data_IF_476450908822
#
_entry.id   IF_476450908822
#
_cell.length_a   1.000
_cell.length_b   1.000
_cell.length_c   1.000
_cell.angle_alpha   90.00
_cell.angle_beta   90.00
_cell.angle_gamma   90.00
#
_symmetry.space_group_name_H-M   'P 1'
#
loop_
_entity.id
_entity.type
_entity.pdbx_description
1 polymer ?
#
# COMPACT_ATOMS: atom_id res chain seq x y z
N UNK A 1 7.16 2.19 24.88
CA UNK A 1 7.47 2.64 23.56
C UNK A 1 5.80 3.30 23.22
N UNK A 2 5.79 4.43 22.31
CA UNK A 2 4.37 4.33 21.41
C UNK A 2 5.01 4.22 20.27
N UNK A 3 4.14 3.55 19.22
CA UNK A 3 4.06 3.45 18.23
C UNK A 3 3.21 4.53 16.97
N UNK A 4 3.62 4.60 16.20
CA UNK A 4 2.73 6.08 14.77
C UNK A 4 2.98 4.78 13.78
N UNK A 5 2.01 4.19 13.81
CA UNK A 5 1.68 3.47 12.11
C UNK A 5 1.02 4.91 11.33
N UNK A 6 1.55 5.26 10.10
CA UNK A 6 0.80 6.47 9.64
C UNK A 6 0.50 5.76 7.85
N UNK A 7 -0.87 6.25 7.53
CA UNK A 7 -1.68 5.38 6.79
C UNK A 7 -1.20 6.04 5.32
N UNK A 8 -1.08 5.63 4.25
CA UNK A 8 -1.69 5.98 3.22
C UNK A 8 -3.46 5.43 2.56
N UNK A 9 -4.34 6.44 2.24
CA UNK A 9 -5.65 5.81 2.06
C UNK A 9 -5.40 4.96 0.47
N UNK A 10 -5.21 3.92 -0.17
CA UNK A 10 -5.36 3.57 -1.48
C UNK A 10 -7.20 3.92 -2.23
N UNK A 11 -6.69 4.62 -3.53
CA UNK A 11 -7.77 4.75 -4.12
C UNK A 11 -7.39 4.66 -5.57
N UNK A 12 -8.28 4.90 -6.97
CA UNK A 12 -7.69 4.52 -8.00
C UNK A 12 -7.54 3.40 -8.74
N UNK A 13 -6.81 2.90 -9.43
CA UNK A 13 -6.49 1.81 -10.30
C UNK A 13 -4.76 1.70 -10.44
N UNK A 14 -3.84 1.25 -9.37
CA UNK A 14 -2.81 0.95 -10.06
C UNK A 14 -2.28 0.36 -11.24
N UNK A 15 -3.12 -0.59 -11.25
CA UNK A 15 -2.98 -1.69 -12.45
C UNK A 15 -3.37 -1.28 -13.55
N UNK A 16 -4.07 0.38 -13.91
CA UNK A 16 -4.80 0.24 -14.81
C UNK A 16 -3.90 1.41 -15.54
N UNK A 17 -3.24 1.06 -17.17
CA UNK A 17 -2.16 1.76 -17.80
C UNK A 17 -2.55 3.31 -18.00
N UNK A 18 -4.58 3.19 -17.40
CA UNK A 18 -4.95 4.69 -17.53
C UNK A 18 -4.98 5.43 -16.77
N UNK A 19 -4.26 4.96 -15.75
CA UNK A 19 -4.37 5.87 -14.22
C UNK A 19 -3.03 7.07 -14.09
N UNK A 20 -3.48 8.00 -13.78
CA UNK A 20 -2.63 9.29 -14.35
C UNK A 20 -2.59 9.88 -12.61
N UNK A 21 -3.25 10.08 -11.55
CA UNK A 21 -3.56 11.01 -10.77
C UNK A 21 -2.87 9.76 -9.63
N UNK A 22 -3.41 8.59 -9.36
CA UNK A 22 -2.84 7.34 -8.29
C UNK A 22 -1.98 6.68 -8.89
N UNK A 23 -0.77 7.09 -9.29
CA UNK A 23 0.48 6.50 -9.78
C UNK A 23 0.89 5.31 -8.92
N UNK A 24 2.17 4.64 -9.00
CA UNK A 24 3.03 4.09 -8.31
C UNK A 24 3.80 4.82 -7.65
N UNK A 25 4.15 6.86 -8.54
CA UNK A 25 5.05 7.36 -7.97
C UNK A 25 4.41 8.26 -7.05
N UNK A 26 3.03 8.36 -7.32
CA UNK A 26 2.41 9.14 -6.49
C UNK A 26 2.05 8.32 -4.97
N UNK A 27 2.33 7.24 -4.73
CA UNK A 27 2.09 6.65 -3.63
C UNK A 27 3.79 5.98 -2.62
N UNK A 28 4.76 6.15 -3.53
CA UNK A 28 6.30 6.34 -3.43
C UNK A 28 6.20 7.57 -2.70
N UNK A 29 6.26 8.50 -3.43
CA UNK A 29 6.31 9.97 -2.99
C UNK A 29 5.75 10.13 -1.43
N UNK A 30 4.54 9.93 -1.69
CA UNK A 30 3.72 9.94 -0.14
C UNK A 30 4.32 8.73 1.26
N UNK A 31 4.79 7.85 0.36
CA UNK A 31 5.63 6.90 1.49
C UNK A 31 6.87 8.00 2.43
N UNK A 32 7.36 8.50 1.23
CA UNK A 32 8.81 9.49 0.72
C UNK A 32 8.59 10.17 2.57
N UNK A 33 7.19 11.28 2.41
CA UNK A 33 6.71 12.31 3.21
C UNK A 33 6.54 11.56 4.31
N UNK A 34 6.14 10.55 4.55
CA UNK A 34 5.69 10.08 5.77
C UNK A 34 7.04 9.20 6.47
N UNK A 35 8.20 8.93 5.58
CA UNK A 35 9.25 8.57 6.84
C UNK A 35 10.11 9.85 7.06
N UNK A 36 10.01 10.52 6.34
CA UNK A 36 10.43 11.98 6.76
C UNK A 36 9.87 12.45 7.78
N UNK A 37 8.43 11.96 8.17
CA UNK A 37 7.98 12.72 9.10
C UNK A 37 8.19 11.78 10.73
N UNK A 38 8.74 10.89 10.45
CA UNK A 38 9.55 9.89 11.52
C UNK A 38 8.39 8.67 12.05
N UNK A 39 7.59 8.15 11.46
CA UNK A 39 6.42 6.87 10.95
C UNK A 39 7.48 5.59 11.43
N UNK A 40 6.79 4.69 12.35
CA UNK A 40 7.40 3.99 12.83
C UNK A 40 7.02 2.76 11.58
N UNK A 41 5.76 2.96 10.97
CA UNK A 41 5.22 1.67 10.22
C UNK A 41 4.22 2.78 9.10
N UNK A 42 4.75 1.79 8.02
CA UNK A 42 4.20 2.25 6.71
C UNK A 42 3.10 1.60 6.71
N UNK A 43 1.53 2.53 6.41
CA UNK A 43 0.52 1.53 6.10
C UNK A 43 -0.12 1.91 4.45
N UNK A 44 -0.53 0.61 3.99
CA UNK A 44 -1.60 0.80 3.04
C UNK A 44 -2.93 0.40 3.15
N UNK A 45 -3.96 1.69 3.40
CA UNK A 45 -5.19 2.01 4.17
C UNK A 45 -5.97 1.26 2.58
N UNK A 46 -6.49 0.12 2.61
CA UNK A 46 -7.88 0.04 1.41
C UNK A 46 -9.12 0.30 1.58
N UNK A 47 -9.66 1.19 2.48
CA UNK A 47 -10.85 1.37 3.01
C UNK A 47 -11.84 1.15 2.45
N UNK A 48 -12.12 0.72 1.00
CA UNK A 48 -12.96 0.12 0.03
C UNK A 48 -13.28 -0.93 -0.71
N UNK A 49 -11.62 -1.42 -0.52
CA UNK A 49 -11.87 -2.88 -1.02
C UNK A 49 -11.29 -2.86 -2.60
N UNK A 50 -10.03 -1.61 -3.24
CA UNK A 50 -10.21 -1.50 -4.08
C UNK A 50 -9.28 -2.11 -4.67
N UNK A 51 -7.97 -2.35 -3.64
CA UNK A 51 -6.51 -2.86 -4.16
C UNK A 51 -6.82 -4.35 -4.29
N UNK A 52 -6.20 -4.29 -5.78
CA UNK A 52 -6.38 -6.19 -6.20
C UNK A 52 -4.88 -6.67 -6.38
N UNK A 53 -5.00 -7.88 -6.19
CA UNK A 53 -3.72 -8.73 -6.05
C UNK A 53 -2.45 -8.30 -7.01
N UNK A 54 -2.34 -8.33 -8.16
CA UNK A 54 -1.43 -7.60 -9.06
C UNK A 54 -1.04 -6.10 -8.41
N UNK A 55 -1.71 -5.07 -8.26
CA UNK A 55 -1.35 -3.93 -7.92
C UNK A 55 -0.87 -4.09 -6.16
N UNK A 56 -1.49 -4.89 -5.01
CA UNK A 56 -0.70 -5.12 -4.28
C UNK A 56 0.74 -5.72 -4.12
N UNK A 57 0.85 -7.00 -4.94
CA UNK A 57 2.27 -7.13 -5.33
C UNK A 57 3.11 -6.06 -5.44
N UNK A 58 2.96 -4.97 -6.56
CA UNK A 58 3.84 -4.17 -6.73
C UNK A 58 3.52 -3.14 -5.93
N UNK A 59 2.78 -2.39 -5.36
CA UNK A 59 2.91 -1.59 -4.21
C UNK A 59 3.81 -1.74 -2.95
N UNK A 60 3.75 -3.28 -2.75
CA UNK A 60 4.24 -3.62 -1.55
C UNK A 60 5.66 -3.92 -1.41
N UNK A 61 6.11 -4.43 -2.70
CA UNK A 61 7.71 -4.69 -3.56
C UNK A 61 8.00 -3.37 -3.44
N UNK A 62 7.40 -2.74 -4.13
CA UNK A 62 7.79 -1.20 -4.28
C UNK A 62 8.40 -0.62 -2.86
N UNK A 63 7.31 -0.11 -1.59
CA UNK A 63 7.80 0.18 -0.38
C UNK A 63 8.62 -0.36 -0.03
N UNK A 64 8.60 -2.15 -0.01
CA UNK A 64 9.95 -2.80 0.73
C UNK A 64 11.03 -2.67 -0.24
N UNK A 65 10.97 -2.25 -0.83
CA UNK A 65 12.59 -1.98 -1.56
C UNK A 65 13.26 -1.25 -1.25
N UNK A 66 12.39 0.52 -1.61
CA UNK A 66 12.74 1.55 -0.88
C UNK A 66 12.58 2.25 0.51
N UNK A 67 11.98 2.07 1.18
CA UNK A 67 11.60 2.01 2.47
C UNK A 67 12.25 1.01 3.56
N UNK A 68 12.78 1.25 4.84
CA UNK A 68 13.18 0.28 5.76
C UNK A 68 12.31 0.17 6.50
N UNK A 69 11.22 0.64 6.84
CA UNK A 69 10.17 0.50 7.27
C UNK A 69 8.94 -1.01 7.33
N UNK A 70 8.44 -1.39 8.62
CA UNK A 70 7.69 -2.05 7.72
C UNK A 70 6.40 -1.72 7.22
N UNK A 71 5.90 -2.71 6.56
CA UNK A 71 4.36 -2.08 5.65
C UNK A 71 3.14 -2.74 6.18
N UNK A 72 2.11 -1.95 6.52
CA UNK A 72 1.27 -3.11 7.03
C UNK A 72 -0.09 -3.01 5.74
N UNK A 73 -0.46 -3.92 5.85
CA UNK A 73 -1.94 -3.62 5.12
C UNK A 73 -2.94 -3.84 5.24
N UNK A 74 -4.09 -2.69 5.05
CA UNK A 74 -5.36 -3.17 5.24
C UNK A 74 -6.49 -2.91 4.37
N UNK A 75 -7.43 -3.90 4.55
CA UNK A 75 -7.98 -3.69 3.06
C UNK A 75 -9.45 -4.62 3.44
N UNK A 76 -10.80 -4.11 2.97
CA UNK A 76 -12.28 -4.78 2.85
C UNK A 76 -12.40 -5.81 1.96
N UNK A 77 -13.12 -6.85 2.23
CA UNK A 77 -13.82 -7.48 1.00
C UNK A 77 -15.08 -7.52 0.51
N UNK A 78 -15.12 -6.06 0.20
CA UNK A 78 -16.46 -5.45 -0.49
C UNK A 78 -17.03 -6.14 -1.99
N UNK A 79 -15.52 -6.41 -2.79
CA UNK A 79 -15.74 -6.98 -4.47
C UNK A 79 -15.68 -8.57 -3.88
N UNK A 80 -14.96 -9.00 -2.81
CA UNK A 80 -14.69 -10.42 -2.82
C UNK A 80 -13.66 -10.66 -3.58
N UNK A 81 -12.49 -9.89 -3.52
CA UNK A 81 -11.42 -10.30 -3.52
C UNK A 81 -9.84 -10.21 -2.12
N UNK A 82 -10.64 -10.04 -1.08
CA UNK A 82 -9.26 -9.95 -0.53
C UNK A 82 -8.46 -10.85 0.51
N UNK A 83 -8.71 -12.07 0.26
CA UNK A 83 -7.96 -12.93 0.59
C UNK A 83 -6.73 -13.27 -0.79
N UNK A 84 -7.14 -12.77 -1.55
CA UNK A 84 -5.84 -12.33 -2.77
C UNK A 84 -5.34 -11.14 -2.76
N UNK A 85 -5.57 -10.34 -2.30
CA UNK A 85 -5.16 -9.03 -2.64
C UNK A 85 -4.01 -9.21 -1.26
N UNK A 86 -4.01 -9.98 0.60
CA UNK A 86 -3.67 -10.09 1.58
C UNK A 86 -2.50 -11.50 1.15
N UNK A 87 -2.99 -12.68 0.24
CA UNK A 87 -1.82 -13.37 -0.19
C UNK A 87 -0.37 -12.65 -1.14
N UNK A 88 -0.96 -11.98 -2.04
CA UNK A 88 -0.34 -11.66 -2.87
C UNK A 88 0.65 -9.98 -1.63
N UNK A 89 0.16 -9.81 -1.34
CA UNK A 89 0.79 -8.41 -0.67
C UNK A 89 2.10 -9.50 0.64
N UNK A 90 1.53 -10.52 1.12
CA UNK A 90 2.18 -11.25 1.90
C UNK A 90 3.50 -11.90 1.12
N UNK A 91 3.35 -12.27 -0.30
CA UNK A 91 4.35 -13.46 -0.97
C UNK A 91 5.39 -11.76 -1.29
N UNK A 92 4.81 -10.32 -1.51
CA UNK A 92 5.51 -9.68 -1.67
C UNK A 92 5.90 -8.67 -0.22
N UNK A 93 6.00 -9.45 0.16
CA UNK A 93 6.99 -9.12 1.48
C UNK A 93 6.24 -7.94 3.06
N UNK A 94 4.87 -7.56 3.14
CA UNK A 94 4.44 -6.89 3.64
C UNK A 94 4.64 -7.99 4.81
#
# INVERSE_FOLDING_TARGET
TTIAEVAMSYTGDLSNPGEKLYTLDYYLRLAEQIVDAGAHVLAIKDMAGLLRAPAAATLVSALRKNFDLPVHVHTHDTPGGQLATYLAAWEAGA
#
